data_IF_573294301646
#
_entry.id   IF_573294301646
#
_cell.length_a   1.000
_cell.length_b   1.000
_cell.length_c   1.000
_cell.angle_alpha   90.00
_cell.angle_beta   90.00
_cell.angle_gamma   90.00
#
_symmetry.space_group_name_H-M   'P 1'
#
loop_
_entity.id
_entity.type
_entity.pdbx_description
1 polymer ?
#
# COMPACT_ATOMS: atom_id res chain seq x y z
N UNK A 1 -1.75 -22.18 5.50
CA UNK A 1 -3.60 -20.97 5.28
C UNK A 1 -3.01 -19.89 6.35
N UNK A 2 -2.75 -18.66 5.96
CA UNK A 2 -2.68 -17.31 6.74
C UNK A 2 -4.19 -16.42 5.97
N UNK A 3 -4.13 -15.54 6.85
CA UNK A 3 -5.42 -14.23 6.67
C UNK A 3 -4.46 -13.35 6.30
N UNK A 4 -4.37 -13.27 4.98
CA UNK A 4 -3.29 -11.64 4.56
C UNK A 4 -3.93 -10.18 4.00
N UNK A 5 -3.87 -9.19 4.78
CA UNK A 5 -4.36 -7.76 4.43
C UNK A 5 -3.64 -7.39 3.08
N UNK A 6 -4.76 -7.10 2.33
CA UNK A 6 -3.87 -5.97 1.20
C UNK A 6 -4.39 -4.69 1.26
N UNK A 7 -3.95 -3.53 1.65
CA UNK A 7 -4.17 -2.33 1.60
C UNK A 7 -4.03 -1.49 0.03
N UNK A 8 -4.87 -1.04 -0.64
CA UNK A 8 -4.91 -0.26 -1.98
C UNK A 8 -5.14 -1.67 -2.61
N UNK A 9 -5.92 -3.09 -2.26
CA UNK A 9 -5.92 -4.00 -3.04
C UNK A 9 -6.82 -3.75 -4.09
N UNK A 10 -7.38 -2.84 -4.61
CA UNK A 10 -7.99 -2.46 -5.47
C UNK A 10 -7.62 -1.85 -6.93
N UNK A 11 -6.11 -1.30 -6.24
CA UNK A 11 -5.47 -0.99 -7.08
C UNK A 11 -5.10 -1.93 -8.64
N UNK A 12 -4.43 -1.38 -9.30
CA UNK A 12 -3.26 -2.50 -10.39
C UNK A 12 -2.18 -3.52 -9.83
N UNK A 13 -1.58 -3.16 -8.97
CA UNK A 13 -0.64 -3.95 -8.13
C UNK A 13 -1.54 -5.16 -6.93
N UNK A 14 -2.54 -4.52 -6.56
CA UNK A 14 -2.93 -4.92 -5.20
C UNK A 14 -3.66 -5.82 -5.92
N UNK A 15 -4.38 -6.09 -7.13
CA UNK A 15 -5.18 -6.94 -7.34
C UNK A 15 -4.76 -8.08 -7.96
N UNK A 16 -3.80 -7.90 -8.74
CA UNK A 16 -3.20 -9.26 -8.99
C UNK A 16 -2.40 -10.01 -8.00
N UNK A 17 -1.94 -9.06 -6.72
CA UNK A 17 -1.61 -9.84 -5.65
C UNK A 17 -2.27 -10.65 -4.86
N UNK A 18 -4.09 -10.17 -4.23
CA UNK A 18 -4.88 -10.67 -3.99
C UNK A 18 -5.12 -12.06 -4.78
N UNK A 19 -5.21 -12.01 -6.22
CA UNK A 19 -5.21 -12.96 -6.96
C UNK A 19 -4.20 -14.32 -6.99
N UNK A 20 -3.13 -13.55 -6.47
CA UNK A 20 -2.02 -14.37 -6.44
C UNK A 20 -2.11 -15.61 -5.38
N UNK A 21 -1.97 -14.66 -4.04
CA UNK A 21 -2.46 -14.99 -2.77
C UNK A 21 -3.54 -16.20 -2.73
N UNK A 22 -4.79 -15.81 -3.40
CA UNK A 22 -5.49 -16.60 -3.44
C UNK A 22 -5.06 -18.14 -4.06
N UNK A 23 -4.47 -18.15 -5.17
CA UNK A 23 -3.61 -18.84 -5.64
C UNK A 23 -3.20 -19.78 -4.88
N UNK A 24 -2.14 -19.55 -4.21
CA UNK A 24 -1.32 -19.93 -2.75
C UNK A 24 -2.51 -20.28 -1.74
N UNK A 25 -3.28 -19.87 -1.88
CA UNK A 25 -4.06 -21.04 -0.57
C UNK A 25 -4.24 -19.67 0.45
N UNK A 26 -4.00 -18.54 0.54
CA UNK A 26 -4.04 -17.58 1.74
C UNK A 26 -5.51 -17.22 1.70
N UNK A 27 -6.36 -16.78 2.70
CA UNK A 27 -7.30 -15.60 3.16
C UNK A 27 -6.83 -14.48 3.07
N UNK A 28 -7.52 -14.08 1.45
CA UNK A 28 -7.23 -12.42 1.38
C UNK A 28 -8.31 -11.34 2.02
N UNK A 29 -8.01 -10.54 2.52
CA UNK A 29 -8.92 -9.27 3.31
C UNK A 29 -7.94 -8.17 2.10
N UNK A 30 -9.01 -7.45 0.88
CA UNK A 30 -8.73 -6.72 0.46
C UNK A 30 -9.54 -5.02 0.83
N UNK A 31 -8.59 -4.45 0.94
CA UNK A 31 -8.81 -3.02 1.55
C UNK A 31 -8.57 -1.93 0.64
N UNK A 32 -9.59 -1.40 0.09
CA UNK A 32 -9.80 -0.17 -0.64
C UNK A 32 -10.10 1.07 -0.41
N UNK A 33 -10.19 2.51 -0.79
CA UNK A 33 -10.83 3.62 0.10
C UNK A 33 -12.33 3.88 -1.66
N UNK A 34 -11.53 3.19 -2.99
CA UNK A 34 -11.26 3.34 -4.36
C UNK A 34 -11.41 4.65 -4.57
N UNK A 35 -10.39 5.62 -4.32
CA UNK A 35 -9.93 6.91 -4.89
C UNK A 35 -8.95 6.90 -6.27
N UNK A 36 -8.11 5.78 -6.51
CA UNK A 36 -7.63 5.27 -7.61
C UNK A 36 -8.02 3.94 -8.20
N UNK A 37 -8.29 3.19 -6.98
CA UNK A 37 -8.63 1.48 -7.12
C UNK A 37 -10.22 1.62 -7.84
N UNK A 38 -10.57 0.36 -8.50
CA UNK A 38 -11.81 0.21 -9.03
C UNK A 38 -12.49 -1.09 -8.69
N UNK A 39 -13.46 -1.36 -8.21
CA UNK A 39 -14.37 -2.43 -8.30
C UNK A 39 -14.17 -3.68 -9.19
N UNK A 40 -13.65 -3.18 -10.21
CA UNK A 40 -13.64 -4.56 -11.10
C UNK A 40 -12.49 -4.70 -11.04
N UNK A 41 -11.73 -4.26 -10.90
CA UNK A 41 -10.21 -4.88 -10.87
C UNK A 41 -10.56 -6.21 -9.80
N UNK A 42 -11.38 -6.25 -9.05
CA UNK A 42 -11.60 -7.29 -7.80
C UNK A 42 -12.38 -8.19 -8.59
N UNK A 43 -13.65 -8.26 -8.71
CA UNK A 43 -14.86 -7.97 -9.25
C UNK A 43 -14.76 -9.95 -9.51
N UNK A 44 -14.22 -10.11 -10.03
CA UNK A 44 -14.01 -11.43 -10.45
C UNK A 44 -13.45 -12.79 -9.10
N UNK A 45 -13.02 -11.78 -7.91
CA UNK A 45 -12.90 -12.70 -6.82
C UNK A 45 -13.73 -12.83 -5.84
N UNK A 46 -14.55 -11.83 -6.13
CA UNK A 46 -16.19 -11.69 -4.79
C UNK A 46 -16.70 -13.38 -4.59
N UNK A 47 -16.75 -14.23 -5.67
CA UNK A 47 -17.66 -15.29 -5.58
C UNK A 47 -16.60 -16.45 -4.72
N UNK A 48 -15.35 -16.19 -4.46
CA UNK A 48 -14.71 -16.50 -3.68
C UNK A 48 -14.78 -16.71 -2.17
N UNK A 49 -14.69 -18.00 -1.54
CA UNK A 49 -15.08 -18.06 -0.17
C UNK A 49 -13.65 -17.59 0.28
N UNK A 50 -12.76 -17.13 0.41
CA UNK A 50 -11.45 -16.86 0.84
C UNK A 50 -10.97 -15.61 0.66
N UNK A 51 -12.05 -14.36 0.00
CA UNK A 51 -11.88 -13.58 -0.83
C UNK A 51 -12.88 -12.24 -0.37
N UNK A 52 -12.44 -11.21 0.73
CA UNK A 52 -13.40 -10.22 1.49
C UNK A 52 -12.55 -9.04 1.01
N UNK A 53 -13.61 -8.39 0.16
CA UNK A 53 -13.47 -6.78 -0.08
C UNK A 53 -14.22 -5.89 0.95
N UNK A 54 -13.08 -4.94 1.70
CA UNK A 54 -13.74 -3.84 2.34
C UNK A 54 -12.99 -3.08 2.33
N UNK A 55 -14.40 -1.56 1.87
CA UNK A 55 -14.18 -0.16 1.56
C UNK A 55 -13.70 0.42 3.23
N UNK A 56 -12.66 1.01 3.17
CA UNK A 56 -12.25 1.77 4.18
C UNK A 56 -11.01 2.40 3.56
N UNK A 57 -10.27 4.00 4.75
CA UNK A 57 -9.51 4.56 4.19
C UNK A 57 -8.80 4.10 5.24
N UNK A 58 -7.26 4.21 4.86
CA UNK A 58 -5.71 3.52 5.68
C UNK A 58 -5.76 4.86 6.77
N UNK A 59 -6.01 5.80 6.41
CA UNK A 59 -5.53 7.26 6.88
C UNK A 59 -6.50 7.13 8.57
N UNK A 60 -7.41 6.49 8.83
CA UNK A 60 -8.04 5.99 10.16
C UNK A 60 -7.96 4.46 10.54
N UNK A 61 -7.92 4.11 11.93
CA UNK A 61 -7.32 3.02 12.50
C UNK A 61 -8.32 1.63 11.48
N UNK A 62 -7.51 0.48 11.46
CA UNK A 62 -8.18 -0.46 10.86
C UNK A 62 -8.23 -1.75 12.39
N UNK A 63 -9.20 -2.53 12.97
CA UNK A 63 -9.43 -3.41 13.88
C UNK A 63 -9.70 -4.83 13.27
N UNK A 64 -8.65 -5.72 12.55
CA UNK A 64 -9.17 -6.97 12.49
C UNK A 64 -7.90 -7.33 12.87
N UNK A 65 -8.14 -9.33 12.37
CA UNK A 65 -6.83 -10.06 13.02
C UNK A 65 -6.36 -10.88 11.74
N UNK A 66 -4.92 -10.58 11.70
CA UNK A 66 -4.40 -11.27 10.08
C UNK A 66 -3.20 -11.52 10.48
N UNK A 67 -2.36 -12.29 9.63
CA UNK A 67 -0.97 -12.99 9.86
C UNK A 67 -0.11 -11.98 8.76
N UNK A 68 -0.63 -11.69 8.12
CA UNK A 68 0.50 -10.74 7.44
C UNK A 68 -0.82 -9.45 6.62
N UNK A 69 0.34 -8.51 6.50
CA UNK A 69 0.22 -7.51 5.89
C UNK A 69 1.24 -6.85 4.61
N UNK A 70 0.39 -6.61 3.64
CA UNK A 70 0.59 -5.53 2.20
C UNK A 70 -0.09 -4.41 2.17
N UNK A 71 1.20 -3.47 2.93
CA UNK A 71 0.55 -1.94 2.54
C UNK A 71 0.96 -1.27 0.94
N UNK A 72 0.04 -1.53 0.30
CA UNK A 72 0.36 -1.00 -1.34
C UNK A 72 -0.60 0.18 -1.42
N UNK A 73 -1.60 1.33 -0.51
CA UNK A 73 -2.12 2.14 -0.49
C UNK A 73 -1.77 3.74 -0.57
N UNK A 74 -1.37 3.92 -1.51
CA UNK A 74 -1.04 5.50 -1.88
C UNK A 74 -1.55 5.43 -3.14
N UNK A 75 -1.95 7.26 -3.91
CA UNK A 75 -2.21 8.23 -5.02
C UNK A 75 -0.77 7.66 -5.54
N UNK A 76 -0.28 6.84 -6.92
CA UNK A 76 0.82 6.99 -6.74
C UNK A 76 1.18 7.34 -8.52
N UNK A 77 0.30 8.11 -8.90
CA UNK A 77 0.16 9.02 -9.91
C UNK A 77 0.24 10.25 -9.75
N UNK A 78 1.87 11.10 -10.55
CA UNK A 78 1.36 12.35 -10.00
C UNK A 78 -0.08 13.34 -9.98
N UNK A 79 -0.19 13.17 -11.26
CA UNK A 79 -2.06 13.79 -11.46
C UNK A 79 -3.09 13.48 -9.99
N UNK A 80 -3.19 12.61 -9.84
CA UNK A 80 -3.85 11.79 -8.33
C UNK A 80 -2.90 12.17 -7.15
N UNK A 81 -1.49 12.37 -6.60
CA UNK A 81 -0.97 12.74 -5.20
C UNK A 81 -0.56 14.26 -5.50
N UNK A 82 -1.10 15.24 -6.88
CA UNK A 82 -0.73 16.76 -6.38
C UNK A 82 -2.22 17.30 -6.60
N UNK A 83 -3.61 16.00 -6.47
CA UNK A 83 -4.48 16.64 -6.64
C UNK A 83 -5.33 16.88 -5.46
N UNK A 84 -4.32 16.33 -4.06
CA UNK A 84 -4.91 16.77 -2.99
C UNK A 84 -3.48 15.97 -2.31
N UNK A 85 -2.72 16.34 -2.00
CA UNK A 85 -1.20 16.79 -1.54
C UNK A 85 -1.46 16.22 0.16
N UNK A 86 -2.39 16.92 0.80
CA UNK A 86 -2.46 16.35 2.31
C UNK A 86 -3.56 15.30 2.50
N UNK A 87 -4.51 14.98 1.84
CA UNK A 87 -4.88 13.63 1.77
C UNK A 87 -3.54 12.19 1.65
N UNK A 88 -3.05 12.61 0.39
CA UNK A 88 -1.66 12.33 0.19
C UNK A 88 -0.83 11.73 1.08
N UNK A 89 -0.62 12.93 2.00
CA UNK A 89 0.82 12.53 3.30
C UNK A 89 -0.29 12.20 4.28
N UNK A 90 -1.34 11.99 4.53
CA UNK A 90 -2.26 11.58 5.31
C UNK A 90 -2.34 10.24 5.01
N UNK A 91 -2.08 9.78 3.96
CA UNK A 91 -2.50 7.73 3.50
C UNK A 91 -0.79 7.64 3.78
N UNK A 92 -0.22 8.41 3.40
CA UNK A 92 1.19 8.09 3.46
C UNK A 92 1.96 7.93 4.90
N UNK A 93 1.70 9.22 5.75
CA UNK A 93 1.92 8.84 6.99
C UNK A 93 1.05 7.85 8.27
N UNK A 94 -0.75 8.62 8.00
CA UNK A 94 -1.10 8.45 8.83
C UNK A 94 -1.31 6.72 8.71
N UNK A 95 -1.63 6.86 7.24
CA UNK A 95 -2.01 4.66 7.05
C UNK A 95 -0.82 4.47 7.14
N UNK A 96 0.46 4.36 7.27
CA UNK A 96 1.89 3.66 7.81
C UNK A 96 1.40 3.62 9.31
N UNK A 97 1.50 4.30 10.14
CA UNK A 97 1.32 4.61 11.20
C UNK A 97 0.51 3.64 12.07
N UNK A 98 -0.72 3.65 11.32
CA UNK A 98 -1.71 2.87 11.70
C UNK A 98 -1.77 1.26 11.31
N UNK A 99 -1.39 0.74 9.86
CA UNK A 99 -0.80 -0.21 9.92
C UNK A 99 0.20 -1.08 10.69
N UNK A 100 1.63 -0.21 10.56
CA UNK A 100 2.20 -0.67 11.81
C UNK A 100 1.81 -1.15 13.14
N UNK A 101 0.95 0.01 13.77
CA UNK A 101 0.22 -0.34 14.93
C UNK A 101 -1.08 -1.40 15.15
N UNK A 102 -1.42 -1.74 13.65
CA UNK A 102 -2.09 -3.00 13.36
C UNK A 102 -1.40 -3.79 13.73
N UNK A 103 0.06 -3.91 12.65
CA UNK A 103 0.72 -5.42 12.92
C UNK A 103 1.33 -5.92 14.00
N UNK A 104 2.07 -4.62 14.83
CA UNK A 104 2.05 -4.76 16.34
C UNK A 104 1.26 -5.64 17.18
N UNK A 105 -0.12 -5.33 17.03
CA UNK A 105 -0.90 -5.44 17.80
C UNK A 105 -1.13 -7.07 17.56
N UNK A 106 -0.99 -7.19 16.52
CA UNK A 106 -1.51 -8.70 15.82
C UNK A 106 -0.35 -9.87 15.82
N UNK A 107 0.53 -9.16 16.30
CA UNK A 107 1.97 -9.70 15.78
C UNK A 107 2.02 -10.19 14.09
N UNK A 108 1.64 -9.62 13.38
CA UNK A 108 1.45 -9.83 11.69
C UNK A 108 2.87 -9.29 11.35
N UNK A 109 3.42 -9.63 10.35
CA UNK A 109 4.62 -9.49 9.45
C UNK A 109 3.90 -8.31 8.25
N UNK A 110 4.61 -7.20 7.97
CA UNK A 110 4.24 -6.30 6.98
C UNK A 110 5.15 -5.85 5.96
N UNK A 111 4.55 -5.66 4.94
CA UNK A 111 5.54 -5.38 3.99
C UNK A 111 5.09 -3.94 3.73
N UNK A 112 5.87 -3.04 3.57
CA UNK A 112 5.40 -1.93 3.03
C UNK A 112 5.98 -1.33 2.14
N UNK A 113 5.24 -0.73 0.85
CA UNK A 113 5.67 -0.41 -0.07
C UNK A 113 6.35 1.17 -0.61
N UNK A 114 7.76 1.12 -0.37
CA UNK A 114 8.20 2.42 -0.34
C UNK A 114 8.29 3.22 -1.82
N UNK A 115 9.41 4.47 -1.91
CA UNK A 115 9.41 4.63 -3.18
C UNK A 115 11.35 4.67 -3.26
N UNK A 116 11.86 4.42 -5.02
CA UNK A 116 13.07 4.89 -5.31
C UNK A 116 12.93 6.39 -4.80
N UNK A 117 12.59 7.52 -4.58
CA UNK A 117 13.18 8.83 -4.35
C UNK A 117 13.50 8.93 -3.00
N UNK A 118 13.36 8.08 -2.42
CA UNK A 118 14.43 7.90 -0.93
C UNK A 118 16.02 7.73 -1.47
N UNK A 119 16.37 7.43 -2.28
CA UNK A 119 17.60 7.51 -3.10
C UNK A 119 18.05 8.58 -3.33
N UNK A 120 17.11 9.57 -3.74
CA UNK A 120 17.23 11.18 -4.10
C UNK A 120 17.47 11.24 -5.76
N UNK A 121 18.76 12.17 -6.12
CA UNK A 121 18.99 12.22 -7.38
C UNK A 121 20.34 11.54 -7.70
N UNK A 122 20.20 10.20 -7.88
CA UNK A 122 21.67 9.08 -8.39
C UNK A 122 22.00 9.15 -9.47
N UNK A 123 23.25 9.49 -8.96
CA UNK A 123 24.27 9.50 -10.61
C UNK A 123 24.81 8.23 -10.77
N UNK A 124 24.12 7.15 -10.31
CA UNK A 124 24.54 5.98 -10.19
C UNK A 124 23.19 4.93 -10.18
N UNK A 125 23.25 3.72 -11.66
CA UNK A 125 22.30 2.89 -11.99
C UNK A 125 23.00 1.65 -12.16
N UNK A 126 22.82 0.43 -11.63
CA UNK A 126 21.55 0.22 -10.58
C UNK A 126 21.49 0.95 -9.29
N UNK A 127 20.92 1.71 -8.67
CA UNK A 127 20.52 1.96 -7.15
C UNK A 127 21.04 1.13 -6.09
N UNK A 128 22.44 1.31 -5.47
CA UNK A 128 22.49 0.35 -4.20
C UNK A 128 22.17 1.07 -2.81
N UNK A 129 22.42 0.11 -1.93
CA UNK A 129 22.01 0.54 -0.33
C UNK A 129 22.56 1.82 0.00
N UNK A 130 24.33 1.10 0.01
CA UNK A 130 25.25 2.28 -0.19
C UNK A 130 25.22 3.34 -0.54
N UNK A 131 24.18 3.94 -1.53
CA UNK A 131 24.42 5.00 -2.27
C UNK A 131 23.53 6.44 -1.73
N UNK A 132 24.48 7.34 -1.08
CA UNK A 132 24.26 8.06 -0.40
C UNK A 132 24.27 9.06 -1.65
N UNK A 133 23.26 9.67 -2.44
CA UNK A 133 22.40 10.13 -3.16
C UNK A 133 22.84 11.67 -3.10
N UNK A 134 23.36 12.55 -3.68
CA UNK A 134 22.86 14.01 -3.74
C UNK A 134 21.70 14.55 -3.38
N UNK A 135 21.04 14.25 -2.35
CA UNK A 135 19.94 14.90 -1.88
C UNK A 135 19.50 16.60 -2.00
N UNK A 136 19.42 16.89 -3.10
CA UNK A 136 18.70 18.09 -3.63
C UNK A 136 17.15 18.06 -2.86
N UNK A 137 16.58 18.27 -2.72
CA UNK A 137 15.30 18.37 -1.95
C UNK A 137 14.89 19.66 -2.95
N UNK A 138 13.85 18.94 -4.26
CA UNK A 138 12.86 20.10 -4.90
C UNK A 138 12.27 19.87 -4.53
N UNK A 139 11.99 21.65 -4.16
CA UNK A 139 10.47 22.27 -3.37
C UNK A 139 8.97 21.36 -3.53
N UNK A 140 9.51 20.50 -4.83
CA UNK A 140 7.79 20.08 -4.88
C UNK A 140 7.65 18.49 -4.93
N UNK A 141 8.97 18.07 -4.47
CA UNK A 141 9.12 16.62 -3.71
C UNK A 141 9.21 16.00 -2.49
N UNK A 142 8.83 17.11 -1.91
CA UNK A 142 8.82 17.41 -0.14
C UNK A 142 7.27 16.72 0.55
N UNK A 143 5.78 16.48 -0.74
CA UNK A 143 5.31 16.42 0.26
C UNK A 143 5.12 14.79 -0.21
N UNK A 144 6.39 14.07 -0.56
CA UNK A 144 6.47 12.46 -1.17
C UNK A 144 7.30 11.79 -0.36
N UNK A 145 8.14 12.31 0.63
CA UNK A 145 9.28 12.25 1.01
C UNK A 145 8.87 11.63 2.53
#
# INVERSE_FOLDING_TARGET
>A
MQRVLVTGGAGFLGSHLCERLLHEGHDVLCVDNYFTGRKSNVAHLLGNARFEAMRHDVTFPLYVEVDEIYNLACPASPIHYQHDPVQTTKTSVHGAINLLGLAKRVKAKIFHASTSEVYGDPQQHPQTDGLLGARQPDRHTLLLR
#
